data_IF_460079176236
#
_entry.id   IF_460079176236
#
_cell.length_a   1.000
_cell.length_b   1.000
_cell.length_c   1.000
_cell.angle_alpha   90.00
_cell.angle_beta   90.00
_cell.angle_gamma   90.00
#
_symmetry.space_group_name_H-M   'P 1'
#
loop_
_entity.id
_entity.type
_entity.pdbx_description
1 polymer ?
#
# COMPACT_ATOMS: atom_id res chain seq x y z
N UNK A 1 -14.88 -7.34 -38.16
CA UNK A 1 -14.34 -6.84 -37.15
C UNK A 1 -13.42 -5.37 -37.14
N UNK A 2 -14.34 -4.46 -36.09
CA UNK A 2 -13.56 -3.52 -35.90
C UNK A 2 -12.43 -3.66 -34.57
N UNK A 3 -11.37 -3.12 -34.85
CA UNK A 3 -10.92 -2.98 -33.55
C UNK A 3 -11.06 -2.47 -32.11
N UNK A 4 -10.42 -3.22 -31.55
CA UNK A 4 -10.37 -2.30 -30.10
C UNK A 4 -9.90 -0.94 -30.15
N UNK A 5 -10.01 0.23 -29.71
CA UNK A 5 -9.80 1.52 -29.68
C UNK A 5 -9.02 1.22 -28.09
N UNK A 6 -8.48 1.95 -27.41
CA UNK A 6 -7.47 1.68 -26.54
C UNK A 6 -8.11 2.90 -25.86
N UNK A 7 -8.45 2.89 -24.27
CA UNK A 7 -9.34 3.21 -23.10
C UNK A 7 -8.06 4.91 -23.34
N UNK A 8 -8.51 6.06 -22.92
CA UNK A 8 -7.87 6.87 -22.88
C UNK A 8 -7.40 7.07 -21.15
N UNK A 9 -6.44 7.05 -20.64
CA UNK A 9 -6.20 7.25 -18.97
C UNK A 9 -6.20 8.58 -18.69
N UNK A 10 -6.75 8.98 -17.82
CA UNK A 10 -6.66 10.44 -16.86
C UNK A 10 -5.75 10.90 -16.96
N UNK A 11 -5.06 12.57 -16.66
CA UNK A 11 -4.14 13.15 -17.46
C UNK A 11 -3.20 13.18 -15.90
N UNK A 12 -2.56 11.50 -16.13
CA UNK A 12 -1.27 11.74 -14.92
C UNK A 12 -0.16 12.09 -15.58
N UNK A 13 0.24 13.33 -15.04
CA UNK A 13 1.68 14.00 -15.70
C UNK A 13 2.39 13.20 -14.41
N UNK A 14 3.42 12.92 -14.81
CA UNK A 14 5.01 11.97 -13.99
C UNK A 14 5.99 12.82 -15.06
N UNK A 15 6.52 13.47 -14.09
CA UNK A 15 7.96 14.26 -14.24
C UNK A 15 9.68 13.73 -13.48
N UNK A 16 10.03 12.58 -14.44
CA UNK A 16 10.88 11.51 -13.91
C UNK A 16 12.57 12.52 -14.43
N UNK A 17 12.98 12.76 -13.23
CA UNK A 17 14.77 13.09 -13.49
C UNK A 17 15.29 11.98 -13.11
N UNK A 18 16.41 11.27 -14.17
CA UNK A 18 17.05 9.68 -13.91
C UNK A 18 18.39 9.90 -13.27
N UNK A 19 18.91 10.16 -12.27
CA UNK A 19 20.48 10.08 -11.54
C UNK A 19 20.42 8.64 -10.88
N UNK A 20 21.66 8.98 -9.53
CA UNK A 20 21.64 8.07 -8.85
C UNK A 20 20.51 7.96 -7.44
N UNK A 21 19.34 9.02 -7.73
CA UNK A 21 18.32 9.40 -7.25
C UNK A 21 17.36 9.61 -8.58
N UNK A 22 16.09 9.20 -7.82
CA UNK A 22 14.88 9.59 -8.93
C UNK A 22 13.50 10.48 -7.74
N UNK A 23 13.87 11.80 -8.28
CA UNK A 23 12.68 12.56 -8.24
C UNK A 23 11.28 12.16 -8.98
N UNK A 24 10.42 12.45 -8.41
CA UNK A 24 8.69 12.07 -8.97
C UNK A 24 8.02 13.68 -8.41
N UNK A 25 7.62 14.23 -9.19
CA UNK A 25 6.68 15.10 -9.40
C UNK A 25 5.26 14.53 -10.06
N UNK A 26 3.99 14.22 -8.99
CA UNK A 26 3.08 13.75 -9.95
C UNK A 26 2.12 15.10 -9.64
N UNK A 27 1.19 14.78 -10.84
CA UNK A 27 -0.35 15.32 -10.49
C UNK A 27 -1.24 14.64 -11.74
N UNK A 28 -2.29 14.11 -11.17
CA UNK A 28 -3.43 13.53 -11.56
C UNK A 28 -4.78 15.11 -11.10
N UNK A 29 -5.78 14.70 -12.17
CA UNK A 29 -7.37 15.63 -12.37
C UNK A 29 -8.09 13.92 -12.46
N UNK A 30 -9.28 14.03 -11.74
CA UNK A 30 -10.21 13.34 -12.29
C UNK A 30 -11.53 14.20 -11.55
N UNK A 31 -13.06 12.66 -12.49
CA UNK A 31 -14.41 13.63 -11.98
C UNK A 31 -14.88 13.31 -10.50
N UNK A 32 -14.07 12.46 -10.05
CA UNK A 32 -14.27 11.81 -9.05
C UNK A 32 -13.75 12.52 -7.46
N UNK A 33 -14.14 12.34 -6.55
CA UNK A 33 -13.16 12.81 -5.51
C UNK A 33 -12.12 11.83 -5.05
N UNK A 34 -11.24 11.97 -4.53
CA UNK A 34 -10.27 12.94 -4.55
C UNK A 34 -10.23 13.89 -6.41
N UNK A 35 -10.91 15.04 -6.55
CA UNK A 35 -10.74 15.60 -7.80
C UNK A 35 -9.26 15.97 -8.96
N UNK A 36 -8.52 15.89 -7.86
CA UNK A 36 -6.76 15.86 -8.68
C UNK A 36 -6.16 15.96 -7.08
N UNK A 37 -4.64 15.74 -7.45
CA UNK A 37 -3.85 15.79 -6.31
C UNK A 37 -2.62 16.50 -6.28
N UNK A 38 -1.68 16.68 -6.19
CA UNK A 38 -0.35 17.48 -6.20
C UNK A 38 0.39 16.73 -5.49
N UNK A 39 1.77 15.86 -5.54
CA UNK A 39 2.89 15.39 -4.63
C UNK A 39 3.96 15.28 -5.24
N UNK A 40 4.82 15.54 -4.02
CA UNK A 40 6.62 15.29 -4.78
C UNK A 40 7.27 13.86 -4.10
N UNK A 41 7.69 12.99 -4.49
CA UNK A 41 8.07 12.31 -3.82
C UNK A 41 9.78 11.98 -4.64
N UNK A 42 10.70 10.84 -3.72
CA UNK A 42 12.25 11.36 -3.80
C UNK A 42 12.47 9.44 -3.36
N UNK A 43 13.02 9.24 -4.58
CA UNK A 43 12.90 7.46 -4.16
C UNK A 43 12.30 6.88 -3.45
N UNK A 44 11.23 6.70 -3.97
CA UNK A 44 9.56 6.39 -3.79
C UNK A 44 8.68 6.20 -2.18
N UNK A 45 10.11 7.30 -1.79
CA UNK A 45 9.39 8.23 -0.03
C UNK A 45 8.74 9.72 -0.63
N UNK A 46 7.31 9.39 -0.12
CA UNK A 46 6.47 10.95 -0.04
C UNK A 46 6.93 12.01 0.96
N UNK A 47 7.05 13.01 -0.06
CA UNK A 47 8.11 13.87 0.96
C UNK A 47 6.39 14.70 1.14
N UNK A 48 5.69 15.23 -0.09
CA UNK A 48 5.16 16.22 0.88
C UNK A 48 4.22 16.45 -0.57
N UNK A 49 2.88 16.67 -0.46
CA UNK A 49 1.46 17.10 -0.91
C UNK A 49 1.11 18.37 -0.72
N UNK A 50 0.38 18.93 -1.61
CA UNK A 50 -0.57 20.01 -1.63
C UNK A 50 -2.14 19.88 -1.47
N UNK A 51 -2.41 20.70 0.26
CA UNK A 51 -3.62 20.14 0.23
C UNK A 51 -4.44 21.41 -0.36
N UNK A 52 -5.56 20.99 -1.20
CA UNK A 52 -6.19 22.14 -2.09
C UNK A 52 -6.89 22.81 -0.84
N UNK A 53 -7.82 22.52 -0.03
CA UNK A 53 -8.37 23.45 0.93
C UNK A 53 -7.82 24.15 1.93
N UNK A 54 -6.74 23.97 2.27
CA UNK A 54 -5.60 24.82 3.50
C UNK A 54 -4.56 25.59 2.61
N UNK A 55 -4.76 25.21 1.17
CA UNK A 55 -3.38 26.17 -0.15
C UNK A 55 -2.21 25.86 0.63
N UNK A 56 -2.03 25.05 1.11
CA UNK A 56 -0.43 24.43 1.94
C UNK A 56 0.36 23.29 1.81
N UNK A 57 1.14 23.75 1.55
CA UNK A 57 2.34 22.11 1.49
C UNK A 57 2.20 21.64 2.60
N UNK A 58 1.82 19.99 3.29
CA UNK A 58 1.82 19.26 3.90
C UNK A 58 3.22 18.51 3.70
N UNK A 59 3.88 18.55 4.62
CA UNK A 59 5.12 17.72 4.63
C UNK A 59 5.04 16.42 5.62
N UNK A 60 5.19 15.16 4.89
CA UNK A 60 5.05 13.93 4.94
C UNK A 60 5.99 13.60 6.36
N UNK A 61 6.80 14.33 6.33
CA UNK A 61 7.68 14.53 7.99
C UNK A 61 8.20 15.91 8.48
N UNK A 62 7.98 16.51 9.57
CA UNK A 62 7.87 18.02 9.46
C UNK A 62 9.32 18.12 9.83
N UNK A 63 10.35 17.86 9.50
CA UNK A 63 11.46 17.75 10.03
C UNK A 63 11.93 18.60 8.23
N UNK A 64 11.80 18.37 6.97
CA UNK A 64 11.26 18.21 5.73
C UNK A 64 10.95 19.71 5.73
N UNK A 65 9.93 19.91 5.97
CA UNK A 65 9.14 21.27 6.01
C UNK A 65 10.27 22.79 6.86
N UNK A 66 11.41 21.73 7.62
CA UNK A 66 12.12 22.89 8.18
C UNK A 66 13.09 23.08 7.18
N UNK A 67 14.03 22.17 6.55
CA UNK A 67 15.09 22.18 6.11
C UNK A 67 14.55 22.86 4.17
N UNK A 68 13.62 22.44 3.67
CA UNK A 68 12.98 23.06 2.99
C UNK A 68 11.65 23.59 2.52
N UNK A 69 11.00 24.27 1.37
CA UNK A 69 10.30 25.03 1.34
C UNK A 69 9.70 24.74 -0.30
N UNK A 70 8.27 25.19 -0.48
CA UNK A 70 7.63 24.90 -1.95
C UNK A 70 6.60 25.84 -1.68
N UNK A 71 6.33 26.29 -2.29
CA UNK A 71 5.32 27.33 -3.07
C UNK A 71 4.02 26.18 -3.41
N UNK A 72 2.66 26.65 -2.64
CA UNK A 72 2.11 25.66 -2.80
C UNK A 72 1.26 26.05 -4.13
N UNK A 73 1.02 27.65 -4.48
CA UNK A 73 0.79 27.91 -5.28
C UNK A 73 0.83 27.17 -6.74
N UNK A 74 2.32 26.82 -6.86
CA UNK A 74 2.78 26.02 -7.93
C UNK A 74 1.57 24.88 -8.28
N UNK A 75 1.46 24.23 -6.78
CA UNK A 75 0.82 22.33 -7.35
C UNK A 75 -0.51 23.14 -7.28
N UNK A 76 -1.34 24.27 -6.86
CA UNK A 76 -2.81 24.65 -7.13
C UNK A 76 -2.54 24.93 -8.29
N UNK A 77 -1.91 25.60 -9.64
CA UNK A 77 -2.11 25.95 -11.22
C UNK A 77 -1.61 24.31 -11.60
N UNK A 78 -0.66 23.68 -11.27
CA UNK A 78 -0.74 22.09 -11.76
C UNK A 78 -1.91 21.89 -11.59
N UNK A 79 -2.94 21.55 -10.42
CA UNK A 79 -4.01 20.89 -10.49
C UNK A 79 -4.74 21.81 -11.29
N UNK A 80 -4.94 22.79 -11.44
CA UNK A 80 -5.93 23.80 -12.05
C UNK A 80 -6.07 23.04 -13.67
N UNK A 81 -4.92 23.40 -14.04
CA UNK A 81 -3.85 22.78 -15.50
C UNK A 81 -4.86 21.55 -15.74
N UNK A 82 -4.12 20.72 -14.78
CA UNK A 82 -4.96 19.15 -15.03
C UNK A 82 -6.17 19.01 -15.39
N UNK A 83 -7.02 19.65 -14.63
CA UNK A 83 -8.51 19.64 -14.88
C UNK A 83 -8.90 20.09 -15.95
N UNK A 84 -7.85 21.68 -16.15
CA UNK A 84 -8.29 21.92 -17.91
C UNK A 84 -8.41 20.79 -18.89
N UNK A 85 -7.24 20.45 -18.58
CA UNK A 85 -6.66 19.15 -19.47
C UNK A 85 -7.29 18.14 -20.04
N UNK A 86 -8.06 17.46 -18.71
CA UNK A 86 -8.97 16.94 -18.01
C UNK A 86 -10.43 16.70 -19.29
N UNK A 87 -10.99 17.96 -19.12
CA UNK A 87 -11.83 18.62 -19.31
C UNK A 87 -12.04 18.32 -21.34
N UNK A 88 -10.90 18.57 -21.70
CA UNK A 88 -10.66 18.24 -23.01
C UNK A 88 -10.60 16.68 -23.66
N UNK A 89 -9.84 15.88 -22.76
CA UNK A 89 -9.44 15.18 -23.22
C UNK A 89 -10.22 13.96 -23.17
N UNK A 90 -11.61 14.29 -22.20
CA UNK A 90 -12.93 13.83 -22.35
C UNK A 90 -13.84 14.12 -23.18
N UNK A 91 -13.55 15.33 -23.66
CA UNK A 91 -14.35 15.47 -25.69
C UNK A 91 -13.66 14.47 -26.14
N UNK A 92 -12.25 14.88 -26.52
CA UNK A 92 -11.76 14.12 -27.89
C UNK A 92 -11.79 13.02 -27.66
N UNK A 93 -11.91 11.99 -26.52
CA UNK A 93 -12.16 10.45 -26.30
C UNK A 93 -13.53 10.19 -26.58
N UNK A 94 -14.36 11.25 -26.73
CA UNK A 94 -15.88 10.99 -26.93
C UNK A 94 -16.33 10.15 -25.40
N UNK A 95 -16.06 10.63 -24.78
CA UNK A 95 -16.53 10.29 -22.94
C UNK A 95 -15.86 8.99 -22.63
N UNK A 96 -14.67 8.26 -23.59
CA UNK A 96 -14.47 7.24 -23.14
C UNK A 96 -13.59 7.04 -21.41
N UNK A 97 -14.80 5.93 -20.64
CA UNK A 97 -14.56 6.07 -19.16
C UNK A 97 -13.53 5.33 -19.08
N UNK A 98 -12.09 5.46 -18.16
CA UNK A 98 -11.20 4.95 -17.79
C UNK A 98 -11.52 3.51 -17.29
N UNK A 99 -10.54 2.40 -17.51
CA UNK A 99 -10.83 1.00 -17.15
C UNK A 99 -10.47 0.72 -15.68
N UNK A 100 -11.10 0.54 -14.74
CA UNK A 100 -11.02 0.01 -13.24
C UNK A 100 -9.86 -1.09 -12.97
N UNK A 101 -8.73 -1.10 -12.61
CA UNK A 101 -8.04 -2.27 -12.27
C UNK A 101 -8.39 -2.25 -10.65
N UNK A 102 -8.25 -3.76 -10.10
CA UNK A 102 -8.68 -4.26 -8.65
C UNK A 102 -7.27 -3.64 -7.93
N UNK A 103 -7.73 -3.59 -6.34
CA UNK A 103 -5.48 -3.18 -5.57
C UNK A 103 -5.28 -4.64 -5.35
N UNK A 104 -4.32 -4.84 -5.57
CA UNK A 104 -3.56 -5.50 -4.17
C UNK A 104 -3.84 -5.48 -2.95
N UNK A 105 -4.28 -6.05 -2.01
CA UNK A 105 -3.61 -5.56 -0.66
C UNK A 105 -3.01 -6.29 0.56
N UNK A 106 -2.46 -5.76 0.76
CA UNK A 106 -1.34 -6.60 1.72
C UNK A 106 -1.13 -6.13 3.39
N UNK A 107 -1.46 -7.01 4.34
CA UNK A 107 -1.39 -6.09 5.97
C UNK A 107 -0.23 -6.66 6.54
N UNK A 108 0.69 -5.88 7.36
CA UNK A 108 1.80 -6.35 7.75
C UNK A 108 2.52 -5.13 9.22
N UNK A 109 3.30 -5.85 9.94
CA UNK A 109 3.16 -4.98 11.22
C UNK A 109 4.10 -4.02 10.43
N UNK A 110 4.88 -2.63 11.32
CA UNK A 110 5.67 -1.63 11.23
C UNK A 110 6.97 -2.28 11.39
N UNK A 111 7.23 -3.22 12.36
CA UNK A 111 8.14 -4.04 13.69
C UNK A 111 7.59 -5.01 13.93
N UNK A 112 8.74 -6.06 14.28
CA UNK A 112 8.46 -7.22 15.04
C UNK A 112 7.22 -7.26 15.55
N UNK A 113 6.53 -8.08 16.13
CA UNK A 113 5.29 -8.27 16.93
C UNK A 113 5.96 -8.55 18.26
N UNK A 114 5.65 -7.51 19.19
CA UNK A 114 5.80 -8.19 20.68
C UNK A 114 4.48 -7.61 21.46
N UNK A 115 4.08 -8.61 22.27
CA UNK A 115 2.75 -8.14 23.32
C UNK A 115 2.61 -7.35 24.04
N UNK A 116 2.31 -6.49 23.98
CA UNK A 116 2.12 -4.71 24.90
C UNK A 116 2.55 -4.08 24.94
N UNK A 117 4.17 -4.15 23.59
CA UNK A 117 4.48 -2.98 22.84
C UNK A 117 3.94 -2.28 22.06
N UNK A 118 3.78 -0.98 21.77
CA UNK A 118 3.13 -0.05 20.63
C UNK A 118 3.86 -0.53 19.17
N UNK A 119 3.01 -0.59 18.71
CA UNK A 119 3.52 -0.85 17.26
C UNK A 119 2.35 -0.12 16.10
N UNK A 120 2.41 -0.31 14.80
CA UNK A 120 1.88 0.07 13.74
C UNK A 120 1.51 -1.12 12.92
N UNK A 121 0.23 -1.00 12.51
CA UNK A 121 -0.22 -1.99 11.45
C UNK A 121 -0.05 -1.17 9.82
N UNK A 122 0.17 -1.91 9.14
CA UNK A 122 0.30 -1.28 7.78
C UNK A 122 -0.63 -2.01 6.93
N UNK A 123 -1.53 -1.34 5.89
CA UNK A 123 -2.32 -1.92 4.65
C UNK A 123 -1.32 -1.21 3.63
N UNK A 124 -1.22 -1.64 2.43
CA UNK A 124 -0.26 -1.29 1.33
C UNK A 124 -1.44 -1.82 0.69
N UNK A 125 -2.35 -0.99 0.06
CA UNK A 125 -3.17 -1.02 -0.76
C UNK A 125 -2.03 -0.53 -2.25
N UNK A 126 -2.11 -1.27 -3.34
CA UNK A 126 -1.12 -1.48 -4.21
C UNK A 126 -1.99 -1.85 -5.98
N UNK A 127 -1.59 -1.24 -6.70
CA UNK A 127 -1.77 -1.31 -8.42
C UNK A 127 -3.12 -1.36 -8.39
N UNK A 128 -3.95 -0.35 -7.86
CA UNK A 128 -5.17 -0.13 -8.45
C UNK A 128 -5.25 1.04 -9.22
N UNK A 129 -6.49 1.38 -9.88
CA UNK A 129 -6.90 2.06 -11.01
C UNK A 129 -8.52 2.30 -10.92
N UNK A 130 -9.22 3.41 -11.08
CA UNK A 130 -8.62 5.10 -10.73
C UNK A 130 -7.76 5.01 -9.14
N UNK A 131 -7.73 6.45 -8.72
CA UNK A 131 -7.15 6.53 -7.54
C UNK A 131 -8.21 7.52 -6.52
N UNK A 132 -9.36 6.34 -6.51
CA UNK A 132 -10.40 6.65 -5.48
C UNK A 132 -10.73 5.52 -4.00
N UNK A 133 -10.83 5.59 -3.27
CA UNK A 133 -9.90 4.03 -2.24
C UNK A 133 -10.72 4.84 -1.38
N UNK A 134 -11.73 3.50 -0.28
CA UNK A 134 -12.16 3.59 0.63
C UNK A 134 -11.43 2.71 1.82
N UNK A 135 -10.68 3.12 2.56
CA UNK A 135 -10.71 2.10 3.77
C UNK A 135 -10.70 2.15 5.03
N UNK A 136 -10.79 1.10 5.48
CA UNK A 136 -11.56 0.97 7.16
C UNK A 136 -10.65 0.10 7.60
N UNK A 137 -10.51 0.58 8.96
CA UNK A 137 -9.56 -0.61 10.06
C UNK A 137 -10.78 -0.99 10.94
N UNK A 138 -10.53 -2.45 10.61
CA UNK A 138 -11.44 -3.10 12.16
C UNK A 138 -10.80 -3.87 13.01
N UNK A 139 -11.48 -3.70 14.43
CA UNK A 139 -11.29 -4.16 15.36
C UNK A 139 -11.99 -5.74 15.51
N UNK A 140 -11.64 -6.82 15.88
CA UNK A 140 -13.03 -7.36 16.36
C UNK A 140 -14.29 -7.61 15.37
N UNK A 141 -14.11 -6.86 14.31
CA UNK A 141 -15.26 -6.85 13.55
C UNK A 141 -15.70 -5.55 14.01
N UNK A 142 -15.34 -4.25 14.78
CA UNK A 142 -15.76 -2.79 14.84
C UNK A 142 -14.72 -1.78 14.23
N UNK A 143 -15.49 -1.07 13.53
CA UNK A 143 -14.56 0.25 13.22
C UNK A 143 -14.28 0.88 13.92
N UNK A 144 -12.60 1.25 13.60
CA UNK A 144 -11.96 1.83 14.16
C UNK A 144 -11.32 3.20 13.88
N UNK A 145 -10.54 4.47 13.79
CA UNK A 145 -10.41 5.68 13.87
C UNK A 145 -9.50 6.13 14.49
N UNK A 146 -8.85 6.04 15.95
CA UNK A 146 -8.36 6.57 16.80
C UNK A 146 -7.05 5.83 16.10
N UNK A 147 -5.93 6.60 16.04
CA UNK A 147 -4.35 6.44 15.54
C UNK A 147 -4.44 5.98 14.22
N UNK A 148 -5.24 6.00 12.87
CA UNK A 148 -5.83 5.84 11.90
C UNK A 148 -4.92 7.44 11.34
N UNK A 149 -3.72 6.71 10.37
CA UNK A 149 -3.17 7.58 9.13
C UNK A 149 -3.19 7.08 8.12
N UNK A 150 -2.80 8.24 6.83
CA UNK A 150 -2.70 7.65 5.74
C UNK A 150 -1.37 8.34 4.83
N UNK A 151 -0.76 7.58 3.92
CA UNK A 151 -0.11 8.36 2.65
C UNK A 151 -1.71 8.88 1.70
N UNK A 152 -1.19 10.34 1.12
CA UNK A 152 -1.28 10.32 -0.38
C UNK A 152 -1.36 9.28 -1.38
N UNK A 153 -2.17 9.58 -2.60
CA UNK A 153 -2.45 8.58 -3.84
C UNK A 153 -0.96 8.67 -4.45
N UNK A 154 -0.02 7.49 -4.20
CA UNK A 154 1.54 7.41 -5.07
C UNK A 154 1.08 6.90 -6.13
N UNK A 155 1.95 7.68 -6.94
CA UNK A 155 1.87 6.84 -8.70
C UNK A 155 2.87 6.02 -8.71
N UNK A 156 2.24 5.16 -9.49
CA UNK A 156 3.30 3.80 -10.13
C UNK A 156 4.09 4.21 -11.81
N UNK A 157 4.89 3.37 -11.77
CA UNK A 157 5.92 3.75 -13.49
C UNK A 157 4.47 2.70 -14.26
N UNK A 158 3.62 2.41 -14.10
CA UNK A 158 2.40 1.94 -15.02
C UNK A 158 1.19 2.43 -14.84
N UNK A 159 1.24 3.84 -14.74
CA UNK A 159 0.04 4.33 -14.40
C UNK A 159 -0.72 4.27 -13.13
N UNK A 160 -0.67 2.81 -12.49
CA UNK A 160 -1.78 2.89 -11.30
C UNK A 160 -1.17 3.29 -9.48
N UNK A 161 -1.65 3.37 -9.11
CA UNK A 161 -1.62 3.86 -8.11
C UNK A 161 -1.39 2.69 -6.60
N UNK A 162 -0.72 3.41 -5.44
CA UNK A 162 -0.67 3.13 -4.30
C UNK A 162 -0.70 3.59 -2.71
N UNK A 163 -1.27 3.13 -2.14
CA UNK A 163 -1.65 4.07 -0.69
C UNK A 163 -1.10 3.18 -0.04
N UNK A 164 -0.71 4.02 1.35
CA UNK A 164 -0.45 2.78 2.48
C UNK A 164 -1.63 3.97 3.67
N UNK A 165 -1.95 2.85 4.29
CA UNK A 165 -3.25 2.92 5.27
C UNK A 165 -2.33 2.50 6.84
N UNK A 166 -2.65 3.74 8.03
CA UNK A 166 -1.76 2.81 9.07
C UNK A 166 -2.82 2.74 9.98
N UNK A 167 -2.70 2.03 11.20
CA UNK A 167 -3.27 2.10 12.34
C UNK A 167 -1.95 1.71 13.93
N UNK A 168 -1.74 2.90 14.44
CA UNK A 168 -1.43 2.72 15.52
C UNK A 168 -2.03 1.62 16.62
N UNK A 169 -1.04 0.67 16.87
CA UNK A 169 -2.01 -0.57 18.30
C UNK A 169 -1.35 -0.79 19.20
N UNK A 170 -1.42 -1.63 20.01
CA UNK A 170 -0.60 -2.29 20.90
C UNK A 170 -1.22 -4.08 20.91
N UNK A 171 -0.79 -4.77 20.45
CA UNK A 171 -0.46 -6.12 19.68
C UNK A 171 -0.98 -7.18 21.56
N UNK A 172 -2.24 -7.53 20.69
CA UNK A 172 -2.93 -8.84 21.88
C UNK A 172 -2.93 -9.63 21.52
N UNK A 173 -2.99 -11.12 21.82
CA UNK A 173 -3.23 -12.53 21.56
C UNK A 173 -4.87 -12.66 21.62
N UNK A 174 -5.53 -11.95 21.99
CA UNK A 174 -7.09 -11.32 22.13
C UNK A 174 -7.87 -10.51 21.29
N UNK A 175 -6.82 -10.02 20.38
CA UNK A 175 -7.48 -9.35 18.82
C UNK A 175 -7.38 -9.65 17.65
N UNK A 176 -7.86 -9.55 16.83
CA UNK A 176 -7.98 -9.58 15.19
C UNK A 176 -8.13 -8.08 14.75
N UNK A 177 -7.59 -7.77 13.54
CA UNK A 177 -7.16 -6.37 13.09
C UNK A 177 -8.05 -7.04 11.33
N UNK A 178 -9.09 -5.87 10.99
CA UNK A 178 -8.99 -6.41 8.88
C UNK A 178 -8.90 -4.87 8.66
N UNK A 179 -8.07 -4.71 7.43
CA UNK A 179 -8.11 -3.85 6.57
C UNK A 179 -9.21 -4.23 5.37
N UNK A 180 -10.33 -2.99 5.83
CA UNK A 180 -11.24 -3.70 4.75
C UNK A 180 -11.14 -2.10 3.47
N UNK A 181 -11.13 -2.81 2.48
CA UNK A 181 -10.75 -1.70 1.20
C UNK A 181 -11.94 -1.91 0.28
N UNK A 182 -12.60 -0.92 -0.19
CA UNK A 182 -13.65 -0.61 -1.14
C UNK A 182 -12.75 0.13 -2.12
N UNK A 183 -12.91 -0.50 -3.33
CA UNK A 183 -12.66 0.36 -5.13
C UNK A 183 -13.46 -0.48 -6.27
N UNK A 184 -13.55 0.44 -6.92
CA UNK A 184 -14.47 0.04 -7.96
C UNK A 184 -14.20 -1.23 -9.11
N UNK A 185 -13.11 -1.61 -9.24
CA UNK A 185 -12.31 -2.67 -9.30
C UNK A 185 -13.05 -3.85 -9.09
N UNK A 186 -13.25 -3.99 -7.82
CA UNK A 186 -13.64 -4.96 -6.80
C UNK A 186 -15.13 -4.84 -6.77
N UNK A 187 -15.32 -6.56 -6.96
CA UNK A 187 -16.87 -6.66 -7.28
C UNK A 187 -17.39 -7.23 -5.21
N UNK A 188 -16.81 -7.32 -4.43
CA UNK A 188 -17.25 -6.97 -3.12
C UNK A 188 -15.85 -6.44 -2.61
N UNK A 189 -15.75 -6.05 -1.26
CA UNK A 189 -15.07 -5.31 -0.21
C UNK A 189 -13.66 -6.46 -0.20
N UNK A 190 -12.50 -5.78 -0.16
CA UNK A 190 -11.44 -6.84 0.15
C UNK A 190 -11.06 -6.33 1.63
N UNK A 191 -11.10 -7.55 2.26
CA UNK A 191 -10.73 -7.56 3.73
C UNK A 191 -9.45 -8.32 4.46
N UNK A 192 -8.58 -8.15 5.14
CA UNK A 192 -7.14 -8.15 5.06
C UNK A 192 -7.44 -8.26 6.06
N UNK A 193 -7.40 -9.67 6.62
CA UNK A 193 -7.14 -10.09 7.77
C UNK A 193 -5.74 -10.37 8.19
N UNK A 194 -5.24 -9.82 10.01
CA UNK A 194 -4.47 -10.29 10.49
C UNK A 194 -4.39 -10.15 12.06
N UNK A 195 -4.06 -11.06 12.86
CA UNK A 195 -3.66 -11.58 13.96
C UNK A 195 -2.25 -11.79 14.54
N UNK A 196 -1.91 -11.40 15.85
CA UNK A 196 -0.93 -11.45 16.01
C UNK A 196 -0.41 -12.96 15.91
N UNK A 197 0.80 -13.60 14.76
CA UNK A 197 0.93 -14.98 15.46
C UNK A 197 1.48 -15.48 16.43
N UNK A 198 1.09 -15.76 17.57
CA UNK A 198 1.71 -17.44 18.35
C UNK A 198 2.96 -17.46 18.22
N UNK A 199 4.58 -17.09 18.60
CA UNK A 199 5.43 -17.68 18.47
C UNK A 199 4.99 -19.46 18.30
N UNK A 200 5.15 -19.82 17.54
CA UNK A 200 5.00 -21.63 17.35
C UNK A 200 6.00 -21.80 18.65
N UNK A 201 5.69 -22.19 19.89
CA UNK A 201 6.17 -23.00 21.02
C UNK A 201 6.60 -23.54 20.57
N UNK A 202 8.00 -24.17 19.42
CA UNK A 202 8.72 -25.42 19.58
C UNK A 202 9.07 -25.86 21.44
N UNK A 203 7.51 -26.62 21.57
CA UNK A 203 7.96 -27.31 22.72
C UNK A 203 9.48 -28.15 23.15
N UNK A 204 9.73 -27.99 24.06
CA UNK A 204 11.00 -29.09 24.56
C UNK A 204 10.79 -30.36 24.04
N UNK A 205 9.32 -30.87 24.09
CA UNK A 205 8.58 -32.05 24.04
C UNK A 205 9.14 -32.53 22.58
N UNK A 206 8.84 -31.54 21.67
CA UNK A 206 8.76 -31.54 19.61
C UNK A 206 9.96 -31.74 19.15
N UNK A 207 11.46 -30.45 20.07
CA UNK A 207 12.49 -31.45 19.90
C UNK A 207 13.03 -32.68 20.45
N UNK A 208 12.70 -32.70 21.33
CA UNK A 208 12.76 -33.98 21.91
C UNK A 208 12.58 -35.26 21.17
N UNK A 209 11.56 -35.34 20.72
CA UNK A 209 10.58 -36.22 19.47
C UNK A 209 11.48 -35.94 17.86
N UNK A 210 11.94 -34.82 17.64
CA UNK A 210 12.23 -35.25 16.16
C UNK A 210 14.04 -35.46 16.62
N UNK A 211 14.70 -35.25 17.52
CA UNK A 211 16.28 -35.80 17.78
C UNK A 211 15.97 -37.05 18.03
N UNK A 212 14.92 -37.80 19.03
CA UNK A 212 14.85 -39.27 19.08
C UNK A 212 14.14 -39.78 17.85
N UNK A 213 13.37 -39.98 16.74
CA UNK A 213 13.32 -40.18 15.86
C UNK A 213 14.75 -39.85 14.99
N UNK A 214 14.90 -39.37 14.83
CA UNK A 214 16.56 -38.99 14.19
C UNK A 214 17.87 -39.94 14.16
N UNK A 215 17.68 -40.64 15.73
CA UNK A 215 18.49 -41.56 16.24
C UNK A 215 17.90 -42.31 15.90
N UNK A 216 16.77 -42.57 15.71
CA UNK A 216 16.00 -44.11 15.57
C UNK A 216 16.52 -44.50 14.20
N UNK A 217 16.15 -43.98 13.51
CA UNK A 217 16.45 -43.81 11.53
C UNK A 217 18.06 -44.05 11.49
N UNK A 218 18.91 -43.18 12.15
CA UNK A 218 20.59 -43.31 11.95
C UNK A 218 20.51 -44.50 11.88
N UNK A 219 20.26 -45.22 12.95
CA UNK A 219 20.95 -46.40 13.83
C UNK A 219 20.75 -47.54 12.88
N UNK A 220 18.64 -47.31 12.70
CA UNK A 220 18.52 -48.26 11.19
C UNK A 220 19.24 -48.18 10.53
N UNK A 221 19.69 -47.08 9.74
CA UNK A 221 20.09 -46.91 8.53
C UNK A 221 21.85 -47.71 8.83
N UNK A 222 22.37 -47.65 9.78
CA UNK A 222 23.76 -48.55 9.84
C UNK A 222 23.84 -49.79 9.86
N UNK A 223 22.12 -49.99 10.59
CA UNK A 223 22.26 -51.96 10.66
C UNK A 223 21.94 -52.40 9.86
N UNK A 224 21.50 -51.53 8.87
CA UNK A 224 20.73 -52.00 7.23
C UNK A 224 21.87 -52.14 6.20
N UNK A 225 22.94 -50.86 6.27
CA UNK A 225 23.93 -50.95 5.15
C UNK A 225 25.45 -51.78 5.77
N UNK A 226 25.50 -51.99 7.33
CA UNK A 226 26.43 -52.86 7.45
C UNK A 226 26.22 -54.36 6.86
N UNK A 227 24.42 -54.89 6.79
CA UNK A 227 24.72 -56.21 6.37
C UNK A 227 24.35 -56.26 4.76
N UNK A 228 24.30 -54.70 4.34
CA UNK A 228 24.16 -54.57 2.90
C UNK A 228 25.40 -54.67 2.56
N UNK A 229 26.64 -54.57 3.20
CA UNK A 229 27.91 -54.33 2.86
C UNK A 229 28.74 -55.69 3.25
N UNK A 230 28.18 -56.61 3.78
CA UNK A 230 29.00 -58.00 4.01
C UNK A 230 28.23 -59.07 3.27
#
# INVERSE_FOLDING_TARGET
KPGCADPSPPLLTISVYRTDHVSIYATFAQTHAPSGEFMFELDEDEQFYVDQDKKETIWRLPEFGRAFGFDSQGGLADIAIAKSNLDITIKLSNHTQAASEPPEVTVFPKEPVELGQPNTLICHVDRFFPPVLNVTWLRNGQPVTEGVSESVFLPRTDYNFHKFHYLTFVPSDEDVYDCKVEHWGLQEPSLNHWEAQEPVQVTEATETVVCALGLVMGLVGIITGTVLSI
#
